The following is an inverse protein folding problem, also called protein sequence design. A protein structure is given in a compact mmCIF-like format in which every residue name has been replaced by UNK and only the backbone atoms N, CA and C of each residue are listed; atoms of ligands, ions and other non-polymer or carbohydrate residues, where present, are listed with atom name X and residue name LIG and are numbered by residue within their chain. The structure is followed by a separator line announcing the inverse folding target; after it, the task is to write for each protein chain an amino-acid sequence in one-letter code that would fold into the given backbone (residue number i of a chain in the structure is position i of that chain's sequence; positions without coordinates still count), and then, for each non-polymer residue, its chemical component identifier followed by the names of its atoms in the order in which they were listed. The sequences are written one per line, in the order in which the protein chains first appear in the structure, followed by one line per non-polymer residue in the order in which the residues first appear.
data_IF_528924988129
#
_entry.id   IF_528924988129
#
_cell.length_a   1.000
_cell.length_b   1.000
_cell.length_c   1.000
_cell.angle_alpha   90.00
_cell.angle_beta   90.00
_cell.angle_gamma   90.00
#
_symmetry.space_group_name_H-M   'P 1'
#
loop_
_entity.id
_entity.type
_entity.pdbx_description
1 polymer ?
#
# COMPACT_ATOMS: atom_id res chain seq x y z
N UNK A 1 -43.46 38.39 10.17
CA UNK A 1 -42.32 38.71 9.40
C UNK A 1 -41.63 37.59 9.73
N UNK A 2 -41.56 36.24 8.72
CA UNK A 2 -41.11 34.83 9.15
C UNK A 2 -40.57 34.49 7.83
N UNK A 3 -38.96 35.11 7.69
CA UNK A 3 -38.20 34.70 6.83
C UNK A 3 -37.30 33.30 6.68
N UNK A 4 -38.22 32.69 5.28
CA UNK A 4 -37.81 31.20 5.21
C UNK A 4 -36.45 31.34 3.86
N UNK A 5 -35.52 30.63 4.80
CA UNK A 5 -34.12 30.64 3.92
C UNK A 5 -34.45 29.36 3.50
N UNK A 6 -34.62 29.58 1.91
CA UNK A 6 -34.05 28.05 1.02
C UNK A 6 -32.82 28.18 1.00
N UNK A 7 -32.27 26.94 1.51
CA UNK A 7 -30.73 26.13 1.54
C UNK A 7 -31.11 24.96 -0.12
N UNK A 8 -30.61 25.60 -0.51
CA UNK A 8 -30.00 24.41 -2.33
C UNK A 8 -29.24 23.98 -2.10
N UNK A 9 -29.37 22.56 -1.92
CA UNK A 9 -28.25 21.63 -1.76
C UNK A 9 -27.71 21.46 -3.13
N UNK A 10 -26.88 22.06 -3.76
CA UNK A 10 -26.41 21.90 -4.89
C UNK A 10 -25.55 20.37 -4.84
N UNK A 11 -26.25 19.13 -5.07
CA UNK A 11 -24.99 17.93 -5.38
C UNK A 11 -24.12 18.33 -6.59
N UNK A 12 -22.96 18.94 -6.62
CA UNK A 12 -21.73 18.68 -7.46
C UNK A 12 -21.64 17.21 -8.06
N UNK A 13 -21.74 16.54 -9.21
CA UNK A 13 -21.42 15.66 -8.95
C UNK A 13 -20.13 15.59 -9.37
N UNK A 14 -19.15 14.92 -8.42
CA UNK A 14 -17.92 14.71 -8.51
C UNK A 14 -17.44 14.21 -9.94
N UNK A 15 -16.66 14.89 -10.24
CA UNK A 15 -16.06 14.12 -11.98
C UNK A 15 -15.28 13.03 -11.64
N UNK A 16 -16.09 12.05 -11.95
CA UNK A 16 -15.43 10.57 -11.98
C UNK A 16 -14.12 10.87 -12.95
N UNK A 17 -12.71 11.58 -12.97
CA UNK A 17 -11.97 11.41 -13.42
C UNK A 17 -11.64 9.72 -13.44
N UNK A 18 -11.84 9.17 -14.79
CA UNK A 18 -10.78 8.05 -15.28
C UNK A 18 -9.36 8.35 -15.29
N UNK A 19 -8.54 8.59 -14.30
CA UNK A 19 -7.42 8.60 -14.40
C UNK A 19 -6.87 7.37 -13.62
N UNK A 20 -6.47 6.40 -14.23
CA UNK A 20 -5.24 5.30 -14.00
C UNK A 20 -4.64 5.62 -12.73
N UNK A 21 -4.41 4.99 -11.83
CA UNK A 21 -3.94 5.04 -10.47
C UNK A 21 -2.36 5.29 -10.87
N UNK A 22 -1.82 5.98 -10.58
CA UNK A 22 0.04 6.23 -10.52
C UNK A 22 0.46 4.76 -10.24
N UNK A 23 1.32 4.62 -11.32
CA UNK A 23 2.58 4.18 -10.63
C UNK A 23 3.81 4.41 -9.98
N UNK A 24 3.84 4.15 -8.88
CA UNK A 24 5.29 4.52 -7.90
C UNK A 24 6.65 4.01 -7.72
N UNK A 25 7.32 4.61 -7.93
CA UNK A 25 8.69 4.55 -7.93
C UNK A 25 9.05 4.78 -6.22
N UNK A 26 9.17 3.31 -5.79
CA UNK A 26 9.51 2.90 -4.37
C UNK A 26 11.14 2.54 -4.00
N UNK A 27 11.41 3.14 -3.11
CA UNK A 27 12.59 2.17 -2.18
C UNK A 27 11.74 1.30 -1.45
N UNK A 28 12.44 -0.15 -1.61
CA UNK A 28 11.84 -1.30 -1.17
C UNK A 28 13.49 -1.29 0.49
N UNK A 29 13.09 -1.10 1.04
CA UNK A 29 13.80 -0.73 2.38
C UNK A 29 14.03 -1.78 3.93
N UNK A 30 15.20 -2.61 3.94
CA UNK A 30 14.86 -3.69 5.21
C UNK A 30 16.57 -3.81 5.91
N UNK A 31 16.06 -3.90 7.06
CA UNK A 31 17.26 -3.83 8.08
C UNK A 31 17.96 -5.44 7.87
N UNK A 32 19.21 -5.34 7.43
CA UNK A 32 20.16 -6.76 7.47
C UNK A 32 19.63 -7.36 9.00
N UNK A 33 19.72 -8.65 9.26
CA UNK A 33 19.94 -9.07 10.67
C UNK A 33 21.33 -8.46 11.09
N UNK A 34 21.43 -7.95 12.41
CA UNK A 34 22.92 -7.61 12.66
C UNK A 34 23.46 -8.76 13.54
N UNK A 35 25.17 -8.83 12.92
CA UNK A 35 25.96 -10.07 13.42
C UNK A 35 26.28 -10.26 14.73
N UNK A 36 25.23 -9.58 15.70
CA UNK A 36 25.55 -9.04 17.14
C UNK A 36 26.31 -7.94 17.62
N UNK A 37 25.84 -7.17 18.21
CA UNK A 37 26.74 -6.42 18.92
C UNK A 37 26.71 -4.61 18.24
N UNK A 38 25.96 -4.02 19.15
CA UNK A 38 25.67 -2.91 19.25
C UNK A 38 26.12 -1.34 18.02
N UNK A 39 26.41 -1.91 16.42
CA UNK A 39 26.46 -0.99 15.43
C UNK A 39 25.03 -1.50 14.90
N UNK A 40 24.73 0.27 13.97
CA UNK A 40 23.25 0.40 13.30
C UNK A 40 23.40 -0.53 12.42
N UNK A 41 22.51 -1.76 12.17
CA UNK A 41 22.34 -2.56 10.63
C UNK A 41 22.37 -2.35 9.59
N UNK A 42 23.42 -2.61 8.95
CA UNK A 42 23.32 -2.17 7.48
C UNK A 42 22.32 -1.79 6.81
N UNK A 43 21.51 -1.20 6.14
CA UNK A 43 20.03 -1.14 5.97
C UNK A 43 20.17 -1.80 4.13
N UNK A 44 19.72 -2.49 3.45
CA UNK A 44 19.28 -3.19 2.59
C UNK A 44 18.14 -1.59 2.13
N UNK A 45 18.66 -1.22 0.51
CA UNK A 45 18.12 -0.21 0.27
C UNK A 45 18.18 -0.96 -2.10
N UNK A 46 16.45 -1.20 -1.94
CA UNK A 46 16.20 -1.56 -3.98
C UNK A 46 15.12 -0.70 -4.16
N UNK A 47 15.45 -0.90 -5.41
CA UNK A 47 14.95 0.20 -6.32
C UNK A 47 13.67 -0.72 -6.16
N UNK A 48 12.56 -0.29 -6.65
CA UNK A 48 11.42 -0.95 -6.46
C UNK A 48 9.76 -0.33 -7.28
N UNK A 49 8.95 -0.78 -7.88
CA UNK A 49 7.73 -0.28 -8.23
C UNK A 49 6.66 -0.62 -7.81
N UNK A 50 5.27 0.12 -7.57
CA UNK A 50 4.10 -0.39 -6.85
C UNK A 50 3.08 0.41 -8.14
N UNK A 51 2.67 -0.87 -8.22
CA UNK A 51 1.46 -0.73 -9.20
C UNK A 51 0.21 -0.99 -8.23
N UNK A 52 -0.82 0.29 -9.02
CA UNK A 52 -1.64 0.25 -8.06
C UNK A 52 -2.97 0.16 -9.16
N UNK A 53 -4.06 -0.70 -8.51
CA UNK A 53 -5.05 -1.13 -9.28
C UNK A 53 -6.26 -0.92 -8.26
N UNK A 54 -7.73 -0.38 -9.16
CA UNK A 54 -8.81 -0.46 -8.57
C UNK A 54 -9.39 -1.48 -8.09
N UNK A 55 -9.86 -2.19 -9.44
CA UNK A 55 -10.31 -3.46 -9.77
C UNK A 55 -9.50 -4.68 -9.44
N UNK A 56 -9.86 -5.55 -8.48
CA UNK A 56 -8.82 -6.82 -8.56
C UNK A 56 -9.48 -7.55 -9.55
N UNK A 57 -10.27 -7.66 -10.37
CA UNK A 57 -10.85 -8.48 -11.70
C UNK A 57 -10.33 -8.21 -12.86
N UNK A 58 -9.80 -6.76 -12.31
CA UNK A 58 -8.96 -6.18 -14.00
C UNK A 58 -7.49 -6.38 -14.22
N UNK A 59 -7.29 -7.53 -15.23
CA UNK A 59 -6.00 -7.79 -15.55
C UNK A 59 -5.38 -6.54 -16.40
N UNK A 60 -6.10 -5.22 -16.18
CA UNK A 60 -5.41 -4.11 -17.25
C UNK A 60 -3.86 -3.47 -16.87
N UNK A 61 -3.56 -3.82 -15.49
CA UNK A 61 -2.32 -3.94 -14.84
C UNK A 61 -0.81 -4.44 -15.14
N UNK A 62 -1.27 -5.33 -16.16
CA UNK A 62 -0.17 -6.39 -16.43
C UNK A 62 0.45 -6.11 -17.51
N UNK A 63 0.02 -4.86 -18.25
CA UNK A 63 0.21 -4.51 -20.08
C UNK A 63 1.61 -3.27 -20.03
N UNK A 64 2.27 -4.26 -20.98
CA UNK A 64 2.87 -3.36 -21.78
C UNK A 64 4.77 -2.82 -21.34
N UNK A 65 4.84 -1.92 -20.24
CA UNK A 65 6.42 -1.86 -20.41
C UNK A 65 6.70 -2.56 -19.18
N UNK A 66 7.60 -3.48 -19.35
CA UNK A 66 7.92 -4.11 -18.44
C UNK A 66 9.11 -3.48 -17.72
N UNK A 67 9.83 -3.62 -16.21
CA UNK A 67 10.21 -2.82 -15.04
C UNK A 67 11.67 -2.38 -16.41
N UNK A 68 12.24 -1.34 -15.83
CA UNK A 68 13.35 -0.46 -16.74
C UNK A 68 14.97 -1.69 -16.26
N UNK A 69 15.63 -1.69 -16.66
CA UNK A 69 16.62 -3.00 -16.61
C UNK A 69 17.79 -2.75 -15.19
N UNK A 70 17.17 -1.39 -14.96
CA UNK A 70 17.76 -1.07 -13.22
C UNK A 70 16.58 -1.60 -12.22
N UNK A 71 15.47 -2.36 -12.45
CA UNK A 71 14.40 -2.76 -11.58
C UNK A 71 14.52 -4.25 -11.46
N UNK A 72 14.96 -4.76 -10.20
CA UNK A 72 14.94 -6.75 -9.77
C UNK A 72 12.67 -6.69 -10.13
N UNK A 73 13.01 -8.02 -10.68
CA UNK A 73 11.53 -8.04 -11.04
C UNK A 73 11.24 -9.11 -9.92
N UNK A 74 11.93 -9.12 -9.00
CA UNK A 74 11.71 -9.84 -7.18
C UNK A 74 10.57 -8.50 -6.41
N UNK A 75 11.10 -7.05 -7.55
CA UNK A 75 11.12 -5.87 -6.73
C UNK A 75 9.98 -4.94 -7.26
N UNK A 76 8.60 -5.56 -7.80
CA UNK A 76 7.54 -5.17 -8.58
C UNK A 76 6.50 -5.67 -7.64
N UNK A 77 5.91 -4.45 -7.05
CA UNK A 77 4.57 -4.84 -6.70
C UNK A 77 3.16 -4.47 -7.43
N UNK A 78 2.52 -5.34 -7.31
CA UNK A 78 1.14 -4.81 -7.39
C UNK A 78 0.43 -5.12 -6.78
N UNK A 79 -0.58 -3.93 -6.11
CA UNK A 79 -1.64 -3.94 -5.58
C UNK A 79 -3.21 -3.78 -5.84
N UNK A 80 -4.11 -4.62 -5.39
CA UNK A 80 -5.24 -3.53 -5.12
C UNK A 80 -5.37 -2.67 -4.41
N UNK A 81 -6.25 -1.48 -4.80
CA UNK A 81 -7.02 -0.35 -3.53
C UNK A 81 -8.30 -0.22 -3.92
N UNK A 82 -9.09 -1.45 -3.67
CA UNK A 82 -10.63 -0.76 -4.28
C UNK A 82 -11.22 0.25 -3.71
N UNK A 83 -10.51 0.97 -2.19
CA UNK A 83 -10.88 2.39 -1.72
C UNK A 83 -10.74 3.35 -2.83
N UNK A 84 -9.60 3.75 -3.53
CA UNK A 84 -8.94 4.44 -4.32
C UNK A 84 -7.78 5.07 -3.62
N UNK A 85 -7.86 4.77 -2.38
CA UNK A 85 -7.02 5.78 -1.73
C UNK A 85 -5.78 6.31 -2.25
N UNK A 86 -4.99 5.54 -2.67
CA UNK A 86 -3.84 5.58 -3.28
C UNK A 86 -3.52 5.96 -4.58
N UNK A 87 -4.80 6.27 -5.28
CA UNK A 87 -4.96 6.79 -6.85
C UNK A 87 -4.70 8.64 -6.72
N UNK A 88 -4.83 8.95 -5.25
CA UNK A 88 -4.48 10.76 -5.54
C UNK A 88 -4.21 11.08 -6.26
N UNK A 89 -4.48 12.64 -6.81
CA UNK A 89 -3.51 13.49 -7.71
C UNK A 89 -2.48 14.00 -6.99
N UNK A 90 -1.73 14.10 -5.64
CA UNK A 90 -1.15 14.32 -4.88
C UNK A 90 0.02 12.83 -5.66
N UNK A 91 -0.34 12.08 -6.03
CA UNK A 91 0.67 11.08 -6.39
C UNK A 91 0.73 10.49 -7.63
N UNK A 92 0.21 11.70 -8.70
CA UNK A 92 0.49 11.73 -9.87
C UNK A 92 1.44 12.54 -10.06
N UNK A 93 2.71 12.26 -10.76
CA UNK A 93 3.70 13.42 -10.86
C UNK A 93 3.52 13.50 -12.57
N UNK A 94 3.66 14.65 -12.81
CA UNK A 94 3.31 15.73 -14.10
C UNK A 94 3.94 14.67 -15.16
N UNK A 95 3.55 14.70 -16.26
CA UNK A 95 4.34 14.17 -17.23
C UNK A 95 6.01 14.44 -17.60
N UNK A 96 6.84 13.73 -17.61
CA UNK A 96 8.23 14.09 -17.69
C UNK A 96 8.95 14.42 -16.71
N UNK A 97 7.91 15.18 -15.30
CA UNK A 97 8.41 15.51 -14.02
C UNK A 97 9.61 14.57 -13.65
N UNK A 98 10.93 15.62 -13.61
CA UNK A 98 12.08 14.60 -12.55
C UNK A 98 11.65 14.66 -10.80
N UNK A 99 10.61 15.51 -10.07
CA UNK A 99 10.24 15.63 -9.34
C UNK A 99 9.09 14.49 -8.61
N UNK A 100 9.47 13.23 -8.07
CA UNK A 100 8.39 12.41 -8.30
C UNK A 100 7.81 12.23 -6.44
N UNK A 101 6.58 11.71 -6.24
CA UNK A 101 5.90 11.48 -4.83
C UNK A 101 7.27 10.58 -3.73
N UNK A 102 7.27 10.72 -3.04
CA UNK A 102 8.15 9.81 -2.51
C UNK A 102 7.75 8.28 -1.81
N UNK A 103 8.20 7.05 -2.04
CA UNK A 103 7.52 5.92 -1.65
C UNK A 103 8.58 5.20 -0.93
N UNK A 104 8.71 4.21 0.10
CA UNK A 104 8.95 3.31 0.74
C UNK A 104 8.56 2.23 1.56
N UNK A 105 8.65 1.18 1.07
CA UNK A 105 8.78 -0.05 1.27
C UNK A 105 9.26 -0.76 2.22
N UNK A 106 8.61 -1.41 2.98
CA UNK A 106 8.84 -2.12 3.84
C UNK A 106 8.29 -3.45 4.84
N UNK A 107 9.24 -4.87 5.16
CA UNK A 107 8.33 -5.80 5.50
C UNK A 107 7.42 -5.38 6.88
N UNK A 108 6.66 -5.78 6.74
CA UNK A 108 5.65 -5.73 7.58
C UNK A 108 5.05 -7.04 8.42
N UNK A 109 4.96 -6.90 9.55
CA UNK A 109 5.28 -8.37 10.45
C UNK A 109 3.50 -8.07 11.10
N UNK A 110 2.40 -8.48 11.09
CA UNK A 110 1.40 -7.89 11.80
C UNK A 110 1.29 -8.79 13.08
N UNK A 111 1.40 -7.64 14.16
CA UNK A 111 1.37 -8.18 15.71
C UNK A 111 0.40 -7.41 16.45
N UNK A 112 -0.14 -7.67 17.54
CA UNK A 112 -1.31 -7.29 18.42
C UNK A 112 -0.76 -6.03 18.72
N UNK A 113 -1.30 -5.44 19.22
CA UNK A 113 -1.05 -3.61 19.56
C UNK A 113 -0.58 -3.99 21.17
N UNK A 114 0.40 -3.03 21.50
CA UNK A 114 0.84 -3.33 23.16
C UNK A 114 0.15 -2.09 24.23
N UNK A 115 -0.44 -1.03 22.90
CA UNK A 115 -1.75 0.01 24.03
C UNK A 115 -2.58 -1.14 24.95
N UNK A 116 -2.71 -0.84 26.65
CA UNK A 116 -3.54 -1.63 26.84
C UNK A 116 -5.37 -1.51 26.35
N UNK A 117 -5.90 0.03 25.94
CA UNK A 117 -6.95 -0.01 25.20
C UNK A 117 -7.39 -0.34 24.04
N UNK A 118 -6.11 -0.55 23.66
CA UNK A 118 -6.50 -1.54 21.90
C UNK A 118 -6.44 -3.33 22.19
N UNK A 119 -6.52 -3.86 23.20
CA UNK A 119 -6.36 -5.15 23.66
C UNK A 119 -7.72 -6.00 23.90
N UNK A 120 -8.92 -5.07 23.56
CA UNK A 120 -10.30 -5.89 23.25
C UNK A 120 -10.20 -6.51 21.79
N UNK A 121 -9.07 -5.30 20.67
CA UNK A 121 -9.27 -5.84 19.31
C UNK A 121 -8.89 -7.08 19.07
N UNK A 122 -8.04 -7.78 20.20
CA UNK A 122 -7.63 -8.87 19.64
C UNK A 122 -7.75 -10.01 20.15
N UNK A 123 -9.08 -10.37 21.26
CA UNK A 123 -8.90 -10.89 22.32
C UNK A 123 -9.00 -12.14 21.95
N UNK A 124 -8.79 -13.10 20.86
CA UNK A 124 -9.06 -14.51 20.69
C UNK A 124 -7.84 -14.95 21.10
N UNK A 125 -6.53 -14.25 21.62
CA UNK A 125 -4.86 -14.51 21.59
C UNK A 125 -4.24 -15.54 20.87
N UNK A 126 -4.81 -15.34 19.80
CA UNK A 126 -4.29 -16.03 18.32
C UNK A 126 -4.76 -15.48 16.96
N UNK A 127 -3.20 -15.58 16.54
CA UNK A 127 -3.00 -14.99 14.56
C UNK A 127 -4.31 -15.30 14.36
N UNK A 128 -4.92 -14.89 13.74
CA UNK A 128 -5.88 -14.77 12.59
C UNK A 128 -5.10 -15.46 11.27
N UNK A 129 -5.98 -17.13 10.92
CA UNK A 129 -5.23 -17.80 9.70
C UNK A 129 -5.41 -16.78 8.37
N UNK A 130 -5.73 -15.71 8.33
CA UNK A 130 -5.92 -15.02 7.11
C UNK A 130 -4.48 -14.19 6.98
N UNK A 131 -3.76 -14.21 8.20
CA UNK A 131 -2.81 -13.26 8.19
C UNK A 131 -1.70 -14.22 8.04
N UNK A 132 -2.06 -15.30 7.56
CA UNK A 132 -0.53 -16.13 7.57
C UNK A 132 -0.38 -15.97 5.94
N UNK A 133 0.45 -14.79 6.19
CA UNK A 133 1.23 -14.32 4.36
C UNK A 133 2.17 -13.65 4.63
N UNK A 134 3.35 -12.73 3.88
CA UNK A 134 3.74 -12.11 3.51
C UNK A 134 3.39 -11.09 4.00
N UNK A 135 3.83 -9.81 4.42
CA UNK A 135 3.49 -8.42 4.14
C UNK A 135 3.99 -7.88 3.95
N UNK A 136 3.59 -6.48 3.62
CA UNK A 136 4.70 -5.24 3.39
C UNK A 136 3.68 -4.42 3.72
N UNK A 137 4.72 -2.86 4.02
CA UNK A 137 4.26 -1.53 4.69
C UNK A 137 4.44 -0.71 3.63
N UNK A 138 3.63 0.02 3.22
CA UNK A 138 4.48 1.45 2.44
C UNK A 138 3.91 2.62 3.18
N UNK A 139 5.00 3.37 3.13
CA UNK A 139 5.12 5.25 3.04
C UNK A 139 4.99 5.79 2.02
N UNK A 140 4.41 6.65 1.52
CA UNK A 140 4.04 7.31 0.67
C UNK A 140 3.85 9.06 1.01
N UNK A 141 4.22 10.31 0.54
CA UNK A 141 4.53 11.33 0.63
C UNK A 141 4.61 11.84 -0.90
N UNK A 142 3.22 12.92 -0.92
CA UNK A 142 3.25 12.97 -2.23
C UNK A 142 3.94 14.50 -2.81
N UNK A 143 4.03 15.11 -3.73
CA UNK A 143 4.94 15.73 -4.56
C UNK A 143 4.80 17.29 -3.43
N UNK A 144 3.45 17.81 -3.21
CA UNK A 144 4.17 18.98 -2.15
C UNK A 144 4.26 18.49 -0.42
N UNK A 145 4.36 17.41 -0.17
CA UNK A 145 4.16 17.39 1.15
C UNK A 145 2.81 17.51 2.09
N UNK A 146 1.96 17.50 1.49
CA UNK A 146 0.95 18.20 2.15
C UNK A 146 -0.07 16.21 2.58
N UNK A 147 0.15 15.44 1.35
CA UNK A 147 0.14 14.16 1.42
C UNK A 147 0.42 13.30 2.31
N UNK A 148 0.43 12.70 3.14
CA UNK A 148 1.12 11.72 3.35
C UNK A 148 0.22 10.47 3.89
N UNK A 149 0.80 9.20 3.78
CA UNK A 149 -0.21 7.80 3.23
C UNK A 149 0.88 6.67 4.13
N UNK A 150 -0.20 6.06 4.99
CA UNK A 150 0.48 4.22 5.18
C UNK A 150 -0.19 3.72 4.71
N UNK A 151 0.05 2.33 4.22
CA UNK A 151 -0.69 1.59 3.58
C UNK A 151 -0.35 -0.01 3.93
N UNK A 152 -0.96 -0.96 4.61
CA UNK A 152 -0.64 -2.38 4.80
C UNK A 152 -0.86 -3.04 3.43
N UNK A 153 -0.36 -3.90 3.06
CA UNK A 153 -0.39 -4.69 2.04
C UNK A 153 0.20 -6.25 1.67
N UNK A 154 -0.58 -7.19 0.81
CA UNK A 154 -0.07 -8.53 0.99
C UNK A 154 0.65 -8.56 0.27
N UNK A 155 1.68 -9.50 0.17
CA UNK A 155 2.89 -9.75 -1.05
C UNK A 155 2.09 -10.22 -2.21
N UNK A 156 1.90 -10.41 -3.01
CA UNK A 156 1.02 -11.37 -4.20
C UNK A 156 1.85 -12.47 -4.07
N UNK A 157 3.01 -12.61 -4.26
CA UNK A 157 3.96 -14.03 -3.62
C UNK A 157 4.01 -14.26 -2.23
N UNK A 158 2.98 -14.83 -1.40
CA UNK A 158 2.13 -14.96 -0.47
C UNK A 158 3.23 -16.33 -0.41
N UNK A 159 3.80 -16.91 -0.06
CA UNK A 159 4.77 -18.15 0.54
C UNK A 159 4.11 -19.18 0.54
N UNK A 160 2.81 -18.92 1.56
CA UNK A 160 1.65 -19.84 1.79
C UNK A 160 -0.11 -19.21 1.66
N UNK A 161 -0.89 -19.72 0.51
CA UNK A 161 -1.92 -19.80 0.83
C UNK A 161 -2.19 -20.90 2.32
N UNK A 162 -3.19 -20.48 2.96
CA UNK A 162 -3.61 -21.03 3.95
C UNK A 162 -4.38 -22.40 3.50
N UNK A 163 -3.81 -23.47 3.12
CA UNK A 163 -4.77 -24.53 3.06
C UNK A 163 -5.82 -25.59 3.78
N UNK A 164 -6.71 -24.69 4.54
CA UNK A 164 -7.84 -24.93 5.25
C UNK A 164 -8.41 -25.76 4.36
N UNK A 165 -8.43 -27.25 4.60
CA UNK A 165 -9.27 -27.99 4.18
C UNK A 165 -10.16 -28.53 5.88
N UNK A 166 -11.27 -28.22 5.93
CA UNK A 166 -11.91 -28.44 6.93
C UNK A 166 -12.24 -29.92 6.06
N UNK A 167 -11.47 -30.97 7.15
CA UNK A 167 -11.79 -32.29 7.72
C UNK A 167 -12.69 -32.22 8.88
N UNK A 168 -14.16 -32.14 8.94
CA UNK A 168 -14.92 -32.87 9.62
C UNK A 168 -15.02 -34.40 9.58
N UNK A 169 -14.28 -34.68 10.62
CA UNK A 169 -14.63 -36.33 11.37
C UNK A 169 -15.36 -36.02 12.72
#
# INVERSE_FOLDING_TARGET
MVSHIHTTFSSFPLPVYGTSCPVLECWFVQEKPGRGGGFPAAMIQEKSLLYINTDPESEETKSQQGPSADINHDRVYYITDPAAVLCSSSLHPPEGSVHKPQCEINPFMPQPSTVQWAAPLTYSAHSPIYLQADWYSAALQGLDGQLGLSSVMRAPTATKEPTGKESYD
#
